data_IF_728128696924
#
_entry.id   IF_728128696924
#
_cell.length_a   1.000
_cell.length_b   1.000
_cell.length_c   1.000
_cell.angle_alpha   90.00
_cell.angle_beta   90.00
_cell.angle_gamma   90.00
#
_symmetry.space_group_name_H-M   'P 1'
#
loop_
_entity.id
_entity.type
_entity.pdbx_description
1 polymer ?
#
# COMPACT_ATOMS: atom_id res chain seq x y z
N UNK A 1 -11.84 -3.60 -9.69
CA UNK A 1 -11.57 -2.61 -9.12
C UNK A 1 -10.35 -2.67 -8.31
N UNK A 2 -10.77 -3.25 -7.23
CA UNK A 2 -9.62 -4.05 -6.56
C UNK A 2 -9.26 -5.51 -6.83
N UNK A 3 -8.22 -5.99 -6.53
CA UNK A 3 -7.93 -7.10 -6.79
C UNK A 3 -8.68 -8.39 -5.96
N UNK A 4 -9.05 -9.50 -6.22
CA UNK A 4 -10.32 -10.51 -5.74
C UNK A 4 -9.14 -11.65 -4.89
N UNK A 5 -9.79 -11.95 -3.85
CA UNK A 5 -9.01 -13.17 -3.12
C UNK A 5 -8.33 -14.24 -4.23
N UNK A 6 -6.83 -14.43 -4.22
CA UNK A 6 -6.51 -15.03 -5.55
C UNK A 6 -7.05 -16.60 -5.16
N UNK A 7 -7.13 -17.48 -6.06
CA UNK A 7 -7.38 -19.42 -5.24
C UNK A 7 -6.12 -19.60 -5.62
N UNK A 8 -5.50 -19.25 -6.12
CA UNK A 8 -3.87 -19.87 -6.42
C UNK A 8 -2.64 -18.79 -6.94
N UNK A 9 -1.35 -18.81 -6.69
CA UNK A 9 -0.76 -18.16 -6.62
C UNK A 9 -0.45 -17.22 -8.32
N UNK A 10 -0.79 -18.51 -8.96
CA UNK A 10 -0.92 -17.98 -10.52
C UNK A 10 -2.00 -17.55 -11.04
N UNK A 11 -3.25 -16.67 -10.07
CA UNK A 11 -3.85 -15.64 -10.39
C UNK A 11 -3.38 -14.60 -9.91
N UNK A 12 -2.05 -14.50 -9.40
CA UNK A 12 -1.93 -13.18 -8.87
C UNK A 12 -0.39 -12.78 -10.41
N UNK A 13 -1.21 -11.19 -10.48
CA UNK A 13 -0.41 -10.22 -11.37
C UNK A 13 -0.18 -9.46 -11.19
N UNK A 14 0.92 -8.61 -11.70
CA UNK A 14 1.62 -7.37 -11.75
C UNK A 14 0.81 -6.44 -11.56
N UNK A 15 0.56 -5.50 -10.07
CA UNK A 15 -0.13 -4.40 -10.32
C UNK A 15 0.72 -2.88 -10.35
N UNK A 16 -0.15 -1.52 -10.52
CA UNK A 16 -1.70 -1.94 -11.10
C UNK A 16 -2.23 -2.38 -12.63
N UNK A 17 -3.24 -2.85 -12.55
CA UNK A 17 -4.25 -3.13 -13.47
C UNK A 17 -4.26 -1.64 -14.46
N UNK A 18 -3.44 -0.89 -14.93
CA UNK A 18 -3.02 0.45 -15.26
C UNK A 18 -2.13 0.19 -16.61
N UNK A 19 -1.93 0.83 -17.79
CA UNK A 19 -0.60 1.10 -18.64
C UNK A 19 0.47 2.07 -17.23
N UNK A 20 1.59 1.85 -17.52
CA UNK A 20 2.83 1.95 -16.58
C UNK A 20 3.86 0.67 -15.82
N UNK A 21 4.56 1.12 -15.39
CA UNK A 21 5.67 0.38 -14.07
C UNK A 21 4.40 -0.56 -13.38
N UNK A 22 4.88 -1.18 -13.06
CA UNK A 22 4.20 -2.26 -12.23
C UNK A 22 5.44 -3.34 -11.29
N UNK A 23 4.97 -3.37 -9.96
CA UNK A 23 5.12 -4.21 -9.36
C UNK A 23 4.57 -5.71 -8.90
N UNK A 24 5.50 -6.51 -9.36
CA UNK A 24 5.21 -8.21 -9.09
C UNK A 24 4.36 -8.57 -7.55
N UNK A 25 3.85 -9.55 -7.50
CA UNK A 25 3.50 -10.16 -6.41
C UNK A 25 5.17 -10.54 -5.33
N UNK A 26 4.78 -11.05 -4.56
CA UNK A 26 6.08 -11.30 -3.33
C UNK A 26 6.34 -12.41 -3.38
N UNK A 27 7.28 -13.53 -3.71
CA UNK A 27 7.49 -14.92 -4.46
C UNK A 27 7.44 -15.52 -2.51
N UNK A 28 6.76 -16.49 -2.10
CA UNK A 28 6.65 -16.90 -0.79
C UNK A 28 7.51 -18.45 -0.96
N UNK A 29 7.68 -18.89 -2.57
CA UNK A 29 8.50 -20.29 -2.45
C UNK A 29 6.98 -20.80 -1.98
N UNK A 30 5.92 -21.18 -2.12
CA UNK A 30 5.19 -22.16 -1.60
C UNK A 30 3.81 -20.85 -0.64
N UNK A 31 3.01 -21.79 -0.23
CA UNK A 31 1.79 -20.92 0.26
C UNK A 31 2.40 -19.98 1.38
N UNK A 32 1.67 -18.84 1.55
CA UNK A 32 1.88 -17.35 2.12
C UNK A 32 1.82 -18.34 3.98
N UNK A 33 3.14 -17.43 4.12
CA UNK A 33 3.49 -17.86 5.48
C UNK A 33 4.10 -16.38 6.73
N UNK A 34 3.11 -16.07 7.17
CA UNK A 34 3.94 -14.29 7.99
C UNK A 34 3.43 -14.56 9.25
N UNK A 35 5.00 -14.20 10.09
CA UNK A 35 4.79 -14.09 11.52
C UNK A 35 5.16 -12.63 11.83
N UNK A 36 4.01 -12.11 12.37
CA UNK A 36 3.06 -10.78 12.47
C UNK A 36 4.22 -10.70 14.17
N UNK A 37 5.57 -10.06 14.40
CA UNK A 37 6.44 -9.77 15.00
C UNK A 37 5.90 -8.45 16.06
N UNK A 38 5.38 -7.22 15.50
CA UNK A 38 5.05 -5.92 16.04
C UNK A 38 5.08 -5.08 15.23
N UNK A 39 4.24 -4.02 15.62
CA UNK A 39 3.85 -2.77 15.13
C UNK A 39 5.29 -1.72 15.02
N UNK A 40 5.75 -1.18 13.85
CA UNK A 40 6.70 -0.49 13.71
C UNK A 40 6.67 0.74 13.52
N UNK A 41 5.30 1.29 13.07
CA UNK A 41 4.60 2.61 13.05
C UNK A 41 3.48 2.44 12.16
N UNK A 42 2.74 3.95 12.29
CA UNK A 42 1.15 3.88 11.65
C UNK A 42 1.78 5.89 10.79
N UNK A 43 1.33 5.31 9.67
CA UNK A 43 1.56 6.62 8.54
C UNK A 43 0.12 6.78 8.50
N UNK A 44 0.06 8.42 7.01
CA UNK A 44 -1.22 8.54 6.78
C UNK A 44 -2.14 7.33 6.35
N UNK A 45 -1.34 6.95 5.28
CA UNK A 45 -2.54 5.66 4.49
C UNK A 45 -1.64 4.37 4.43
N UNK A 46 -1.16 3.77 5.77
CA UNK A 46 -0.89 2.34 6.01
C UNK A 46 -0.24 2.29 7.86
N UNK A 47 -0.64 1.30 7.98
CA UNK A 47 0.26 0.63 9.26
C UNK A 47 1.57 -0.40 8.72
N UNK A 48 2.80 -0.12 9.51
CA UNK A 48 3.58 -1.20 9.02
C UNK A 48 3.78 -1.79 10.21
N UNK A 49 4.04 -3.18 9.61
CA UNK A 49 3.90 -4.52 10.71
C UNK A 49 6.08 -4.99 10.81
N UNK A 50 6.26 -5.33 11.71
CA UNK A 50 7.68 -6.26 11.96
C UNK A 50 7.33 -7.56 11.51
N UNK A 51 7.95 -8.24 9.90
CA UNK A 51 7.24 -9.43 10.11
C UNK A 51 8.24 -10.33 9.78
N UNK A 52 8.29 -11.41 10.10
CA UNK A 52 8.96 -12.70 9.67
C UNK A 52 8.53 -13.50 8.58
N UNK A 53 9.18 -13.35 7.41
CA UNK A 53 8.89 -14.31 6.28
C UNK A 53 9.98 -15.22 5.22
N UNK A 54 9.91 -16.54 5.36
CA UNK A 54 11.14 -17.62 4.90
C UNK A 54 11.79 -17.24 5.79
N UNK A 55 11.94 -16.78 7.14
CA UNK A 55 12.94 -17.03 8.28
C UNK A 55 13.42 -15.04 8.35
N UNK A 56 13.26 -14.50 7.11
CA UNK A 56 14.28 -13.37 6.92
C UNK A 56 13.25 -11.98 7.81
N UNK A 57 13.41 -11.16 8.41
CA UNK A 57 12.89 -10.20 8.68
C UNK A 57 12.50 -8.73 7.41
N UNK A 58 11.26 -9.02 7.67
CA UNK A 58 10.41 -7.23 6.90
C UNK A 58 9.91 -6.20 7.28
N UNK A 59 9.58 -5.09 6.59
CA UNK A 59 8.92 -4.68 6.66
C UNK A 59 7.78 -4.76 6.17
N UNK A 60 6.43 -5.06 6.54
CA UNK A 60 4.68 -5.22 5.82
C UNK A 60 4.55 -3.82 6.16
N UNK A 61 4.38 -3.22 4.74
CA UNK A 61 3.54 -1.67 4.67
C UNK A 61 2.02 -2.60 4.39
N UNK A 62 1.09 -2.76 5.35
CA UNK A 62 -0.43 -2.74 4.98
C UNK A 62 -0.56 -1.38 4.71
N UNK A 63 -1.48 -0.85 3.34
CA UNK A 63 -1.68 -0.11 2.85
C UNK A 63 -3.46 0.49 3.11
N UNK A 64 -3.46 1.28 3.82
CA UNK A 64 -4.80 1.63 4.53
C UNK A 64 -5.19 2.93 4.02
N UNK A 65 -6.58 3.24 3.58
CA UNK A 65 -6.69 4.80 3.28
C UNK A 65 -7.61 5.45 4.25
N UNK A 66 -7.55 6.82 4.84
CA UNK A 66 -7.79 7.42 5.81
C UNK A 66 -8.74 7.94 6.90
N UNK A 67 -8.61 8.53 7.51
CA UNK A 67 -7.80 8.75 9.06
C UNK A 67 -8.53 8.25 10.22
N UNK A 68 -7.84 7.86 10.90
CA UNK A 68 -8.42 7.17 12.20
C UNK A 68 -9.23 6.03 12.43
N UNK A 69 -8.47 5.04 11.89
CA UNK A 69 -9.05 3.39 12.12
C UNK A 69 -9.64 3.35 10.89
N UNK A 70 -8.75 2.10 10.46
CA UNK A 70 -8.90 1.76 8.57
C UNK A 70 -10.16 2.22 7.61
N UNK A 71 -8.99 2.94 6.95
CA UNK A 71 -10.38 3.16 5.64
C UNK A 71 -10.49 2.59 4.69
N UNK A 72 -11.57 2.55 3.06
CA UNK A 72 -11.65 2.91 2.12
C UNK A 72 -12.10 4.49 1.71
N UNK A 73 -11.51 5.46 1.11
CA UNK A 73 -12.01 6.80 1.26
C UNK A 73 -13.39 6.34 0.56
N UNK A 74 -14.17 7.04 0.83
CA UNK A 74 -15.36 8.08 0.40
C UNK A 74 -14.65 8.46 -1.00
N UNK A 75 -15.31 7.87 -2.41
CA UNK A 75 -15.29 8.93 -3.48
C UNK A 75 -15.16 10.30 -3.09
N UNK A 76 -15.98 11.07 -2.47
CA UNK A 76 -15.85 12.54 -2.25
C UNK A 76 -14.79 12.84 -1.98
N UNK A 77 -14.13 12.10 -1.26
CA UNK A 77 -13.06 12.30 -0.46
C UNK A 77 -11.50 12.40 -1.64
N UNK A 78 -11.30 12.70 -2.30
CA UNK A 78 -10.67 12.39 -3.45
C UNK A 78 -10.45 13.62 -4.05
N UNK A 79 -8.92 14.35 -3.97
CA UNK A 79 -8.66 15.10 -4.79
C UNK A 79 -9.32 15.14 -5.97
N UNK A 80 -10.13 16.31 -6.20
CA UNK A 80 -10.69 16.79 -7.26
C UNK A 80 -12.01 15.58 -8.09
N UNK A 81 -12.17 14.83 -7.87
CA UNK A 81 -13.14 14.07 -8.35
C UNK A 81 -14.67 13.59 -7.71
N UNK A 82 -14.42 14.09 -6.56
CA UNK A 82 -15.73 13.63 -5.23
C UNK A 82 -16.79 13.67 -5.71
N UNK A 83 -17.16 15.14 -6.25
CA UNK A 83 -18.48 15.05 -7.10
C UNK A 83 -19.15 14.74 -8.19
N UNK A 84 -18.05 14.33 -8.77
CA UNK A 84 -17.78 13.77 -10.26
C UNK A 84 -18.02 12.15 -10.27
N UNK A 85 -17.81 11.28 -9.48
CA UNK A 85 -17.69 9.91 -9.59
C UNK A 85 -19.37 9.17 -9.81
N UNK A 86 -18.97 8.85 -11.23
CA UNK A 86 -20.14 8.00 -11.19
C UNK A 86 -20.19 6.60 -10.60
N UNK A 87 -21.05 6.71 -9.82
CA UNK A 87 -20.87 5.21 -8.89
C UNK A 87 -21.90 3.87 -9.97
N UNK A 88 -22.37 4.13 -10.63
CA UNK A 88 -23.38 3.43 -11.98
C UNK A 88 -21.89 3.22 -12.96
N UNK A 89 -21.18 3.91 -13.37
CA UNK A 89 -19.81 3.51 -14.13
C UNK A 89 -18.51 2.97 -13.44
N UNK A 90 -18.78 1.05 -13.62
CA UNK A 90 -17.74 0.28 -12.84
C UNK A 90 -16.14 0.58 -13.49
N UNK A 91 -16.37 0.81 -14.75
CA UNK A 91 -15.19 1.07 -15.90
C UNK A 91 -14.75 2.08 -15.28
N UNK A 92 -15.23 3.50 -15.07
CA UNK A 92 -14.63 4.75 -14.82
C UNK A 92 -13.78 4.51 -13.62
N UNK A 93 -14.94 4.43 -12.71
CA UNK A 93 -14.50 3.97 -10.89
C UNK A 93 -13.43 3.22 -11.25
N UNK A 94 -13.02 1.92 -11.85
CA UNK A 94 -11.93 1.29 -11.32
C UNK A 94 -11.08 1.84 -12.55
N UNK A 95 -11.04 2.41 -13.19
CA UNK A 95 -10.05 3.23 -14.22
C UNK A 95 -9.69 4.06 -12.76
N UNK A 96 -10.33 4.72 -12.31
CA UNK A 96 -10.16 5.98 -11.51
C UNK A 96 -9.04 5.61 -10.07
N UNK A 97 -9.55 4.08 -9.90
CA UNK A 97 -9.01 3.26 -8.56
C UNK A 97 -7.49 2.94 -8.82
N UNK A 98 -7.35 2.69 -10.61
CA UNK A 98 -6.40 2.11 -10.91
C UNK A 98 -4.52 3.32 -11.32
N UNK A 99 -5.53 4.59 -11.31
CA UNK A 99 -4.35 5.83 -10.96
C UNK A 99 -4.42 6.48 -9.99
N UNK A 100 -5.60 6.74 -8.92
CA UNK A 100 -5.04 7.42 -7.86
C UNK A 100 -5.10 6.93 -6.70
N UNK A 101 -5.21 5.65 -6.60
CA UNK A 101 -5.66 5.02 -5.26
C UNK A 101 -4.00 4.76 -4.40
N UNK A 102 -3.54 5.21 -3.19
CA UNK A 102 -2.13 5.41 -2.39
C UNK A 102 -0.97 4.33 -2.90
N UNK A 103 -1.69 2.85 -2.79
CA UNK A 103 -1.27 1.36 -2.76
C UNK A 103 -0.53 1.51 -4.56
N UNK A 104 -1.80 1.34 -5.52
CA UNK A 104 -1.49 1.64 -7.13
C UNK A 104 0.00 2.50 -6.95
N UNK A 105 -0.50 3.80 -6.50
CA UNK A 105 0.69 4.68 -6.96
C UNK A 105 1.82 4.15 -6.50
N UNK A 106 2.05 3.56 -5.42
CA UNK A 106 3.53 2.83 -4.52
C UNK A 106 4.31 1.67 -5.57
N UNK A 107 3.14 1.11 -5.93
CA UNK A 107 3.08 0.00 -6.87
C UNK A 107 3.91 0.55 -7.95
N UNK A 108 3.69 1.53 -8.50
CA UNK A 108 3.71 2.22 -9.61
C UNK A 108 5.41 2.58 -9.29
N UNK A 109 5.64 3.41 -8.66
CA UNK A 109 6.77 3.96 -8.33
C UNK A 109 7.62 2.78 -8.03
N UNK A 110 7.37 1.35 -7.25
CA UNK A 110 8.85 0.49 -6.96
C UNK A 110 8.70 -0.39 -8.24
N UNK A 111 7.39 -0.25 -8.98
CA UNK A 111 7.50 -0.94 -10.38
C UNK A 111 8.66 -0.50 -11.49
N UNK A 112 8.88 1.40 -11.23
CA UNK A 112 9.19 2.30 -12.06
C UNK A 112 11.19 1.94 -11.12
N UNK A 113 11.35 2.09 -10.43
CA UNK A 113 12.39 1.63 -9.70
C UNK A 113 13.34 0.38 -10.24
N UNK A 114 12.53 -0.92 -10.17
CA UNK A 114 12.68 -2.55 -10.58
C UNK A 114 13.36 -2.36 -11.93
N UNK A 115 12.20 -1.89 -12.68
CA UNK A 115 12.46 -1.38 -14.22
C UNK A 115 13.87 -0.86 -14.33
N UNK A 116 13.95 0.19 -13.97
CA UNK A 116 15.26 1.21 -14.22
C UNK A 116 16.48 0.74 -13.81
N UNK A 117 16.21 -0.54 -12.87
CA UNK A 117 17.52 -1.01 -11.83
C UNK A 117 18.17 0.41 -11.19
N UNK A 118 17.14 0.77 -10.75
CA UNK A 118 17.87 1.85 -9.59
C UNK A 118 16.69 2.04 -8.22
N UNK A 119 16.63 0.53 -7.88
CA UNK A 119 16.08 0.26 -6.63
C UNK A 119 16.83 0.94 -5.14
N UNK A 120 17.91 1.07 -5.37
CA UNK A 120 18.78 1.84 -4.44
C UNK A 120 18.60 3.19 -4.16
N UNK A 121 17.86 3.78 -5.01
CA UNK A 121 17.37 4.95 -4.26
C UNK A 121 15.96 5.24 -3.56
N UNK A 122 15.59 3.86 -3.13
CA UNK A 122 14.47 3.78 -2.04
C UNK A 122 14.94 2.35 -1.27
N UNK A 123 14.10 2.23 -0.09
CA UNK A 123 14.05 0.97 0.64
C UNK A 123 13.75 -0.24 0.27
N UNK A 124 14.02 -1.07 -0.35
CA UNK A 124 14.20 -2.29 -1.21
C UNK A 124 12.69 -3.07 -1.30
N UNK A 125 11.96 -2.96 -2.44
CA UNK A 125 10.81 -3.49 -2.18
C UNK A 125 10.84 -4.91 -2.82
N UNK A 126 10.53 -5.81 -2.90
CA UNK A 126 10.06 -7.48 -2.86
C UNK A 126 9.18 -7.84 -3.60
N UNK A 127 7.56 -6.69 -3.87
CA UNK A 127 6.83 -7.15 -4.19
C UNK A 127 5.20 -6.93 -3.12
N UNK A 128 4.13 -7.09 -3.82
CA UNK A 128 3.03 -6.85 -2.93
C UNK A 128 2.69 -8.33 -2.26
N UNK A 129 1.68 -7.55 -1.44
CA UNK A 129 1.39 -9.21 -1.21
C UNK A 129 -0.81 -8.63 -1.17
N UNK A 130 -1.12 -9.78 -1.37
CA UNK A 130 -2.87 -9.85 -0.79
C UNK A 130 -2.82 -10.91 0.38
N UNK A 131 -3.49 -10.41 1.67
CA UNK A 131 -3.30 -11.52 3.00
C UNK A 131 -4.53 -12.15 2.55
N UNK A 132 -4.05 -13.69 2.92
CA UNK A 132 -5.24 -14.85 2.77
C UNK A 132 -6.05 -14.45 4.12
N UNK A 133 -7.04 -15.26 3.87
CA UNK A 133 -8.23 -14.83 5.24
C UNK A 133 -7.45 -15.23 6.52
N UNK A 134 -5.89 -15.86 6.46
CA UNK A 134 -5.82 -17.00 7.97
C UNK A 134 -5.28 -15.59 8.82
N UNK A 135 -4.52 -15.09 7.45
CA UNK A 135 -3.47 -14.08 7.98
C UNK A 135 -3.44 -12.52 7.96
N UNK A 136 -4.55 -12.36 7.42
CA UNK A 136 -6.03 -11.34 8.05
C UNK A 136 -6.57 -11.21 9.28
N UNK A 137 -6.56 -12.57 9.64
CA UNK A 137 -7.89 -12.79 10.74
C UNK A 137 -6.71 -12.81 12.37
N UNK A 138 -4.96 -13.29 11.88
CA UNK A 138 -4.30 -13.54 12.23
C UNK A 138 -3.77 -11.83 13.06
N UNK A 139 -3.69 -11.20 12.14
CA UNK A 139 -3.51 -10.18 12.02
C UNK A 139 -4.27 -9.15 13.26
N UNK A 140 -5.30 -9.39 12.72
CA UNK A 140 -6.64 -8.49 13.32
C UNK A 140 -6.63 -9.35 14.69
N UNK A 141 -6.63 -10.30 14.89
CA UNK A 141 -6.78 -11.11 16.28
C UNK A 141 -5.73 -10.22 17.75
N UNK A 142 -4.51 -11.01 16.77
CA UNK A 142 -3.03 -10.19 17.62
C UNK A 142 -2.96 -8.61 18.35
N UNK A 143 -3.22 -7.90 17.45
CA UNK A 143 -2.96 -6.79 17.48
C UNK A 143 -4.79 -5.47 18.16
N UNK A 144 -5.59 -6.69 18.03
CA UNK A 144 -6.88 -5.90 18.47
C UNK A 144 -7.30 -5.02 18.11
N UNK A 145 -7.50 -5.27 16.28
CA UNK A 145 -8.31 -4.62 15.41
C UNK A 145 -9.75 -4.40 15.82
N UNK A 146 -10.22 -5.51 16.32
CA UNK A 146 -11.95 -5.52 16.80
C UNK A 146 -12.29 -4.32 17.17
N UNK A 147 -10.98 -3.79 17.79
CA UNK A 147 -11.52 -2.62 18.69
C UNK A 147 -11.39 -0.96 17.78
N UNK A 148 -10.76 -1.28 16.47
CA UNK A 148 -10.46 0.04 15.65
C UNK A 148 -11.53 -0.09 14.82
N UNK A 149 -12.28 1.08 14.87
CA UNK A 149 -13.25 1.60 13.82
C UNK A 149 -12.65 1.35 12.58
N UNK A 150 -13.84 1.64 11.35
CA UNK A 150 -13.07 1.50 9.75
C UNK A 150 -14.37 2.53 9.05
N UNK A 151 -14.75 3.41 9.55
CA UNK A 151 -15.97 4.12 8.75
C UNK A 151 -15.35 5.63 8.18
N UNK A 152 -15.29 5.37 6.40
CA UNK A 152 -14.67 6.26 5.32
C UNK A 152 -14.41 7.38 5.64
N UNK A 153 -15.00 8.65 6.68
CA UNK A 153 -14.61 9.99 6.36
C UNK A 153 -13.47 10.56 7.34
N UNK A 154 -13.00 12.14 6.36
CA UNK A 154 -11.67 13.15 6.97
C UNK A 154 -11.90 13.48 8.04
N UNK A 155 -12.86 14.06 8.22
CA UNK A 155 -13.55 15.16 8.97
C UNK A 155 -13.81 15.13 10.60
N UNK A 156 -14.90 13.66 10.66
CA UNK A 156 -15.67 13.42 11.40
C UNK A 156 -14.95 11.79 12.28
N UNK A 157 -13.92 11.85 13.03
CA UNK A 157 -13.68 10.62 13.61
C UNK A 157 -15.14 10.43 15.08
N UNK A 158 -16.39 9.42 14.46
CA UNK A 158 -17.09 8.91 15.00
C UNK A 158 -18.48 8.71 14.92
N UNK A 159 -18.77 8.95 13.93
CA UNK A 159 -19.88 8.13 13.68
C UNK A 159 -20.36 7.33 13.06
N UNK A 160 -20.87 6.50 14.41
CA UNK A 160 -21.12 4.77 13.55
C UNK A 160 -22.31 4.61 13.34
N UNK A 161 -22.65 3.77 12.81
CA UNK A 161 -23.64 3.05 11.54
C UNK A 161 -23.05 3.27 10.14
N UNK A 162 -23.29 2.96 8.99
CA UNK A 162 -23.69 1.47 9.19
C UNK A 162 -22.61 0.58 8.15
N UNK A 163 -21.99 -0.11 7.72
CA UNK A 163 -20.79 -1.22 6.96
C UNK A 163 -20.09 -0.89 6.71
N UNK A 164 -18.49 -1.83 6.71
CA UNK A 164 -17.57 -2.11 6.77
C UNK A 164 -17.00 -1.39 4.85
N UNK A 165 -16.73 -0.29 4.56
CA UNK A 165 -16.62 0.11 3.38
C UNK A 165 -16.21 -0.57 2.25
N UNK A 166 -15.11 -1.95 2.90
CA UNK A 166 -14.63 -2.75 1.72
C UNK A 166 -15.45 -3.76 1.26
N UNK A 167 -16.99 -3.64 1.97
CA UNK A 167 -18.08 -4.67 1.72
C UNK A 167 -18.95 -3.54 0.44
N UNK A 168 -18.62 -2.36 0.31
CA UNK A 168 -18.98 -1.59 -1.00
C UNK A 168 -18.07 -1.93 -2.32
N UNK A 169 -17.18 -2.88 -2.39
CA UNK A 169 -16.47 -3.07 -3.87
C UNK A 169 -16.28 -5.12 -3.66
N UNK A 170 -17.34 -5.39 -3.39
CA UNK A 170 -17.35 -6.71 -3.16
C UNK A 170 -16.53 -7.73 -4.19
N UNK A 171 -15.82 -8.66 -4.21
CA UNK A 171 -15.33 -9.30 -4.83
C UNK A 171 -16.63 -10.30 -5.55
N UNK A 172 -16.33 -11.49 -6.88
CA UNK A 172 -16.76 -12.02 -7.45
C UNK A 172 -17.58 -12.88 -6.48
N UNK A 173 -17.07 -13.08 -4.94
CA UNK A 173 -17.87 -13.93 -4.43
C UNK A 173 -19.24 -13.40 -3.27
N UNK A 174 -19.26 -12.15 -3.86
CA UNK A 174 -19.79 -11.20 -2.70
C UNK A 174 -19.05 -10.76 -1.13
N UNK A 175 -17.43 -11.20 -1.48
CA UNK A 175 -16.63 -11.05 -0.19
C UNK A 175 -16.18 -9.74 0.06
N UNK A 176 -15.77 -9.03 1.01
CA UNK A 176 -14.77 -7.90 0.68
C UNK A 176 -12.86 -8.40 0.20
N UNK A 177 -12.72 -7.43 -0.25
CA UNK A 177 -11.21 -7.68 -0.77
C UNK A 177 -9.70 -7.75 -0.07
N UNK A 178 -9.23 -8.44 -0.23
CA UNK A 178 -8.22 -8.52 0.71
C UNK A 178 -7.56 -7.55 0.89
N UNK A 179 -6.88 -7.31 2.40
CA UNK A 179 -5.77 -6.96 2.80
C UNK A 179 -4.39 -6.61 1.60
N UNK A 180 -4.42 -5.40 1.11
CA UNK A 180 -2.87 -5.24 0.23
C UNK A 180 -1.71 -4.98 0.92
N UNK A 181 -0.79 -5.28 0.85
CA UNK A 181 0.75 -4.91 1.42
C UNK A 181 1.60 -4.90 0.27
N UNK A 182 2.50 -4.07 1.16
CA UNK A 182 4.05 -4.20 0.45
C UNK A 182 4.99 -4.77 1.33
N UNK A 183 5.66 -5.39 0.41
CA UNK A 183 6.75 -6.07 1.37
C UNK A 183 8.65 -5.05 1.08
N UNK A 184 9.08 -5.01 2.11
CA UNK A 184 9.97 -3.90 2.06
C UNK A 184 10.91 -4.30 3.13
N UNK A 185 12.59 -3.96 2.91
CA UNK A 185 13.70 -3.90 3.40
C UNK A 185 13.28 -3.58 4.91
N UNK A 186 13.66 -4.23 5.59
CA UNK A 186 13.19 -4.04 7.13
C UNK A 186 15.04 -2.73 6.85
N UNK A 187 14.74 -1.47 7.60
CA UNK A 187 15.27 -0.89 8.10
C UNK A 187 16.91 -1.29 8.98
N UNK A 188 18.10 -0.66 9.39
CA UNK A 188 18.29 -0.67 10.22
C UNK A 188 17.96 0.30 10.98
N UNK A 189 17.62 1.03 12.51
CA UNK A 189 17.15 1.78 12.96
C UNK A 189 18.60 2.91 13.09
N UNK A 190 18.28 3.73 12.55
CA UNK A 190 19.26 5.17 12.61
C UNK A 190 19.62 4.87 13.89
N UNK A 191 20.26 4.75 15.03
CA UNK A 191 20.53 4.60 16.42
C UNK A 191 20.10 5.75 16.82
N UNK A 192 18.84 6.06 17.91
CA UNK A 192 18.28 6.53 18.80
C UNK A 192 19.13 7.61 19.63
N UNK A 193 20.54 6.97 19.94
CA UNK A 193 21.47 8.06 20.14
C UNK A 193 21.99 9.17 19.55
N UNK A 194 22.17 9.21 18.14
CA UNK A 194 22.36 10.13 17.40
C UNK A 194 21.39 10.85 17.38
N UNK A 195 20.95 12.23 18.03
CA UNK A 195 19.89 13.44 17.48
C UNK A 195 20.55 14.04 16.27
N UNK A 196 19.20 13.97 15.84
CA UNK A 196 19.40 13.21 14.07
C UNK A 196 19.71 14.89 13.16
N UNK A 197 20.97 15.57 13.63
CA UNK A 197 21.58 16.16 13.18
C UNK A 197 21.81 15.99 11.98
N UNK A 198 21.00 16.49 10.50
CA UNK A 198 21.01 16.48 8.88
C UNK A 198 21.93 16.71 8.46
N UNK A 199 23.01 15.87 8.29
CA UNK A 199 24.83 16.37 8.03
C UNK A 199 24.67 16.56 6.79
N UNK A 200 25.16 17.75 6.78
CA UNK A 200 25.24 18.19 4.96
C UNK A 200 25.67 17.18 3.94
N UNK A 201 26.32 16.88 4.36
CA UNK A 201 26.66 15.08 3.71
C UNK A 201 25.33 14.36 3.15
N UNK A 202 24.65 13.98 4.00
CA UNK A 202 23.24 13.46 4.24
C UNK A 202 22.62 13.93 3.49
N UNK A 203 22.39 15.18 3.48
CA UNK A 203 21.44 16.72 2.78
C UNK A 203 21.59 16.04 1.01
N UNK A 204 22.99 16.75 0.89
CA UNK A 204 23.26 16.32 -0.34
C UNK A 204 23.48 14.84 -1.06
N UNK A 205 23.18 14.19 -0.33
CA UNK A 205 22.93 12.57 -0.97
C UNK A 205 21.49 12.39 -1.42
N UNK A 206 20.42 12.87 -0.55
CA UNK A 206 18.95 12.78 -0.55
C UNK A 206 18.65 13.64 -1.36
N UNK A 207 19.50 15.25 -1.70
CA UNK A 207 18.76 15.88 -2.55
C UNK A 207 19.04 15.14 -4.13
N UNK A 208 20.17 14.26 -4.23
CA UNK A 208 21.02 13.78 -5.24
C UNK A 208 20.13 12.71 -5.71
N UNK A 209 19.46 11.86 -4.47
CA UNK A 209 18.49 10.74 -4.80
C UNK A 209 17.34 11.48 -5.19
N UNK A 210 16.49 12.66 -4.98
CA UNK A 210 15.69 13.14 -5.39
C UNK A 210 15.51 13.29 -6.84
N UNK A 211 16.75 14.36 -7.28
CA UNK A 211 17.00 14.90 -8.34
C UNK A 211 16.89 12.85 -9.53
N UNK A 212 17.26 12.02 -8.82
CA UNK A 212 17.65 10.53 -9.77
C UNK A 212 16.01 10.40 -9.60
N UNK A 213 14.90 10.24 -8.67
CA UNK A 213 13.50 9.80 -8.46
C UNK A 213 12.94 10.55 -9.37
N UNK A 214 13.25 12.11 -9.59
CA UNK A 214 12.46 13.37 -9.98
C UNK A 214 12.97 12.75 -12.13
N UNK A 215 13.82 12.66 -12.44
CA UNK A 215 14.41 11.56 -13.82
C UNK A 215 13.59 10.51 -14.06
N UNK A 216 13.37 9.93 -12.88
CA UNK A 216 12.74 8.09 -13.38
C UNK A 216 11.35 9.22 -13.58
N UNK A 217 10.78 9.85 -13.19
CA UNK A 217 9.66 10.98 -13.23
C UNK A 217 8.41 10.49 -11.74
N UNK A 218 8.94 9.82 -10.77
CA UNK A 218 9.06 9.62 -9.74
C UNK A 218 8.93 11.04 -8.69
N UNK A 219 7.76 11.12 -8.74
CA UNK A 219 6.99 12.38 -7.73
C UNK A 219 5.98 11.98 -6.79
N UNK A 220 5.93 12.72 -5.55
CA UNK A 220 4.82 11.84 -4.82
C UNK A 220 4.36 10.56 -4.75
N UNK A 221 5.79 9.60 -4.31
CA UNK A 221 5.41 8.20 -4.69
C UNK A 221 4.49 7.77 -5.90
N UNK A 222 4.70 8.35 -6.78
CA UNK A 222 4.06 7.52 -8.11
C UNK A 222 4.80 8.40 -9.27
N UNK A 223 4.46 7.62 -10.36
CA UNK A 223 4.98 8.63 -11.48
C UNK A 223 4.86 9.28 -12.41
N UNK A 224 4.76 10.03 -12.36
CA UNK A 224 4.40 11.51 -13.23
C UNK A 224 3.54 10.94 -14.46
N UNK A 225 2.45 11.15 -14.68
CA UNK A 225 1.71 10.91 -16.73
C UNK A 225 2.37 11.63 -17.75
N UNK A 226 3.32 11.34 -18.04
CA UNK A 226 4.07 11.82 -19.04
C UNK A 226 3.26 11.52 -20.51
N UNK A 227 2.70 11.71 -20.76
CA UNK A 227 1.98 11.49 -22.46
C UNK A 227 2.94 11.18 -23.25
N UNK A 228 2.61 10.08 -23.47
CA UNK A 228 3.58 9.22 -24.44
C UNK A 228 3.61 9.80 -25.87
#
# INVERSE_FOLDING_TARGET
>A
MYPDWPECAADLGPLPQCPGPKLGPFDFQGPQKIEFLGILGEGLHAIVFKVRILGQIYALKVSLNEFEQFRWIFDFNWLGFGEFINRENPEGISALYNYMEPFNAECRAFGRLQEAGCEELAVRCFGYVLLDEDHERAMMTQFDFDKWSFNGDIEESGYIDEEEQRLLYPGKNGRPPPFRCIVKAFGRSIDEDEGDVLRQGLARQLLRSVIKLQKLGIIEIDVAIRQS
#
